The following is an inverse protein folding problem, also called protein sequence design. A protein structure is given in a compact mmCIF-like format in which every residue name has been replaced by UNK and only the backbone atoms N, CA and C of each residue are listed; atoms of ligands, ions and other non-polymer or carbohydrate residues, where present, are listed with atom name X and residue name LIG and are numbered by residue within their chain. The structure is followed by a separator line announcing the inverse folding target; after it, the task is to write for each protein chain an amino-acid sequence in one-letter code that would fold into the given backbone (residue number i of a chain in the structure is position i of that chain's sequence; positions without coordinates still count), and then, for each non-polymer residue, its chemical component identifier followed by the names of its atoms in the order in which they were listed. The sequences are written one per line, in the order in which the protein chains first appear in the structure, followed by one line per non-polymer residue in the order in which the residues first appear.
data_IF_962033995997
#
_entry.id   IF_962033995997
#
_cell.length_a   1.000
_cell.length_b   1.000
_cell.length_c   1.000
_cell.angle_alpha   90.00
_cell.angle_beta   90.00
_cell.angle_gamma   90.00
#
_symmetry.space_group_name_H-M   'P 1'
#
loop_
_entity.id
_entity.type
_entity.pdbx_description
1 polymer ?
#
# COMPACT_ATOMS: atom_id res chain seq x y z
N UNK A 1 -0.87 13.83 22.55
CA UNK A 1 -2.05 13.77 21.65
C UNK A 1 -1.79 14.59 20.32
N UNK A 2 -1.50 15.39 20.00
CA UNK A 2 -0.77 16.32 18.97
C UNK A 2 0.83 15.34 17.98
N UNK A 3 1.10 14.42 19.10
CA UNK A 3 1.97 13.19 18.52
C UNK A 3 1.75 12.52 17.98
N UNK A 4 0.45 11.25 17.95
CA UNK A 4 -0.26 10.26 17.74
C UNK A 4 -0.47 10.92 16.19
N UNK A 5 -1.79 11.80 16.00
CA UNK A 5 -1.87 12.24 14.85
C UNK A 5 -0.68 12.31 13.78
N UNK A 6 0.21 13.07 14.49
CA UNK A 6 1.52 13.01 13.27
C UNK A 6 2.04 12.27 12.75
N UNK A 7 2.39 10.86 14.03
CA UNK A 7 2.45 9.78 13.52
C UNK A 7 1.68 8.85 12.82
N UNK A 8 0.58 8.70 13.02
CA UNK A 8 -1.10 8.44 12.05
C UNK A 8 -0.23 8.77 10.55
N UNK A 9 -0.73 10.03 10.52
CA UNK A 9 -0.42 10.78 9.12
C UNK A 9 0.75 10.95 8.18
N UNK A 10 2.30 10.23 9.03
CA UNK A 10 3.74 9.76 8.69
C UNK A 10 3.06 8.49 8.24
N UNK A 11 2.52 7.61 9.06
CA UNK A 11 1.95 6.49 8.35
C UNK A 11 1.45 5.77 7.05
N UNK A 12 0.51 6.56 7.30
CA UNK A 12 -0.81 6.49 6.14
C UNK A 12 0.74 7.52 4.73
N UNK A 13 1.47 8.08 4.71
CA UNK A 13 1.86 8.68 3.75
C UNK A 13 3.18 7.80 3.40
N UNK A 14 3.60 6.66 4.11
CA UNK A 14 4.19 6.22 3.69
C UNK A 14 3.98 4.69 3.02
N UNK A 15 2.82 4.49 4.03
CA UNK A 15 1.78 3.19 3.00
C UNK A 15 1.72 3.93 1.89
N UNK A 16 0.99 5.33 1.29
CA UNK A 16 0.58 5.80 0.12
C UNK A 16 1.87 5.76 -0.59
N UNK A 17 3.11 5.98 -0.70
CA UNK A 17 4.02 6.00 -1.10
C UNK A 17 4.44 4.35 -1.53
N UNK A 18 4.31 3.86 -1.14
CA UNK A 18 5.26 2.50 -0.89
C UNK A 18 3.33 2.19 -2.26
N UNK A 19 2.11 2.38 -2.11
CA UNK A 19 1.14 1.82 -2.81
C UNK A 19 1.60 2.44 -4.24
N UNK A 20 1.93 3.94 -4.47
CA UNK A 20 1.96 4.56 -5.34
C UNK A 20 3.45 3.72 -6.04
N UNK A 21 4.38 3.21 -5.85
CA UNK A 21 5.94 3.12 -6.09
C UNK A 21 4.99 1.21 -6.53
N UNK A 22 4.06 0.91 -5.71
CA UNK A 22 3.59 -0.79 -6.41
C UNK A 22 3.45 -0.30 -7.82
N UNK A 23 2.49 0.50 -7.64
CA UNK A 23 1.15 0.75 -8.76
C UNK A 23 1.92 1.40 -9.92
N UNK A 24 2.59 2.90 -10.16
CA UNK A 24 3.29 3.34 -11.47
C UNK A 24 4.86 2.43 -11.41
N UNK A 25 5.69 2.06 -10.74
CA UNK A 25 6.94 1.21 -10.78
C UNK A 25 6.39 0.03 -11.27
N UNK A 26 6.25 -0.93 -10.32
CA UNK A 26 6.13 -2.07 -10.25
C UNK A 26 5.20 -3.09 -11.20
N UNK A 27 3.63 -2.37 -11.30
CA UNK A 27 2.74 -2.99 -11.90
C UNK A 27 2.91 -3.02 -13.18
N UNK A 28 3.57 -2.06 -14.25
CA UNK A 28 3.60 -2.22 -15.64
C UNK A 28 4.68 -3.23 -15.92
N UNK A 29 5.74 -3.58 -15.11
CA UNK A 29 6.45 -4.66 -15.53
C UNK A 29 5.73 -5.98 -15.24
N UNK A 30 4.67 -6.49 -14.83
CA UNK A 30 4.56 -7.38 -14.05
C UNK A 30 3.61 -7.54 -15.57
N UNK A 31 2.91 -6.79 -16.27
CA UNK A 31 2.37 -6.95 -16.96
C UNK A 31 2.72 -7.76 -18.45
N UNK A 32 4.27 -7.91 -18.34
CA UNK A 32 5.18 -8.54 -19.05
C UNK A 32 4.47 -10.08 -19.19
N UNK A 33 5.29 -10.39 -17.35
CA UNK A 33 4.60 -11.53 -17.08
C UNK A 33 3.36 -12.56 -17.20
N UNK A 34 2.36 -11.57 -17.46
CA UNK A 34 0.82 -12.48 -18.22
C UNK A 34 0.67 -12.31 -19.79
N UNK A 35 1.70 -12.31 -20.08
CA UNK A 35 2.10 -12.15 -21.60
C UNK A 35 2.43 -13.54 -22.52
N UNK A 36 1.44 -14.16 -22.86
CA UNK A 36 1.43 -16.08 -23.34
C UNK A 36 3.24 -15.92 -24.03
N UNK A 37 3.19 -14.83 -25.12
CA UNK A 37 4.65 -14.63 -25.73
C UNK A 37 6.18 -14.71 -25.02
N UNK A 38 6.23 -14.03 -23.92
CA UNK A 38 6.86 -14.10 -22.91
C UNK A 38 8.44 -14.90 -23.26
N UNK A 39 9.43 -14.87 -23.29
CA UNK A 39 10.37 -15.86 -23.58
C UNK A 39 10.54 -16.19 -22.08
N UNK A 40 11.75 -17.62 -21.99
CA UNK A 40 12.12 -17.42 -20.58
C UNK A 40 12.95 -17.02 -19.81
N UNK A 41 13.92 -15.94 -20.94
CA UNK A 41 14.32 -14.66 -20.34
C UNK A 41 14.11 -13.27 -19.58
N UNK A 42 12.73 -13.36 -20.31
CA UNK A 42 11.88 -12.31 -19.98
C UNK A 42 11.23 -12.71 -18.36
N UNK A 43 10.89 -14.26 -18.64
CA UNK A 43 10.12 -14.62 -17.32
C UNK A 43 11.10 -14.73 -16.28
N UNK A 44 12.53 -14.76 -16.40
CA UNK A 44 13.62 -14.72 -15.78
C UNK A 44 13.51 -13.27 -14.72
N UNK A 45 13.43 -12.74 -15.33
CA UNK A 45 13.80 -10.84 -15.29
C UNK A 45 13.00 -10.26 -14.72
N UNK A 46 11.50 -10.60 -14.85
CA UNK A 46 10.30 -10.03 -14.16
C UNK A 46 10.10 -10.40 -13.10
N UNK A 47 10.38 -11.86 -12.49
CA UNK A 47 10.10 -12.56 -11.57
C UNK A 47 10.73 -11.66 -10.13
N UNK A 48 11.35 -11.14 -10.60
CA UNK A 48 11.65 -9.95 -9.46
C UNK A 48 10.66 -9.00 -8.72
N UNK A 49 9.96 -8.67 -9.98
CA UNK A 49 9.18 -7.80 -9.83
C UNK A 49 7.84 -8.24 -8.90
N UNK A 50 7.92 -9.74 -9.47
CA UNK A 50 6.74 -9.95 -8.43
C UNK A 50 6.72 -9.72 -7.02
N UNK A 51 7.73 -10.40 -6.52
CA UNK A 51 8.31 -10.14 -4.85
C UNK A 51 8.44 -8.95 -4.66
N UNK A 52 8.73 -7.59 -5.47
CA UNK A 52 8.59 -6.07 -5.25
C UNK A 52 7.17 -5.67 -5.22
N UNK A 53 6.14 -6.24 -5.96
CA UNK A 53 4.57 -6.19 -5.97
C UNK A 53 4.19 -6.68 -4.42
N UNK A 54 4.57 -8.14 -4.15
CA UNK A 54 3.94 -8.72 -3.16
C UNK A 54 4.21 -7.37 -1.70
N UNK A 55 6.03 -7.46 -1.74
CA UNK A 55 5.87 -6.79 -0.61
C UNK A 55 6.06 -5.25 -0.28
N UNK A 56 6.11 -4.51 -1.43
CA UNK A 56 5.42 -3.28 -1.76
C UNK A 56 3.84 -2.97 -1.45
N UNK A 57 3.16 -3.86 -1.68
CA UNK A 57 1.33 -3.94 -1.18
C UNK A 57 1.23 -4.51 -0.15
N UNK A 58 2.20 -5.26 0.51
CA UNK A 58 2.14 -5.81 1.82
C UNK A 58 2.43 -4.57 3.07
N UNK A 59 3.81 -3.91 2.72
CA UNK A 59 4.20 -3.02 3.80
C UNK A 59 3.14 -1.68 3.33
N UNK A 60 2.59 -1.13 2.05
CA UNK A 60 1.64 -0.53 2.23
C UNK A 60 0.61 -0.62 2.79
N UNK A 61 -0.17 -1.76 2.78
CA UNK A 61 -1.01 -2.04 3.72
C UNK A 61 -0.69 -2.21 5.15
N UNK A 62 0.79 -2.53 5.03
CA UNK A 62 0.53 -2.79 7.05
C UNK A 62 0.76 -0.83 7.31
N UNK A 63 1.18 -0.44 6.86
CA UNK A 63 1.90 1.11 7.52
C UNK A 63 0.64 1.83 7.63
N UNK A 64 -0.14 1.61 6.37
CA UNK A 64 -1.74 2.23 6.57
C UNK A 64 -2.35 1.87 6.69
N UNK A 65 -2.53 1.09 7.04
CA UNK A 65 -3.26 -0.26 8.49
C UNK A 65 -3.06 0.47 9.60
N UNK A 66 -1.77 0.35 10.11
CA UNK A 66 -1.81 1.04 10.89
C UNK A 66 -1.64 2.57 11.56
N UNK A 67 -1.73 3.24 10.64
CA UNK A 67 -2.00 4.53 10.34
C UNK A 67 -3.37 4.74 10.64
N UNK A 68 -4.43 3.76 9.94
CA UNK A 68 -5.50 4.43 10.30
C UNK A 68 -6.28 3.96 11.69
N UNK A 69 -5.30 2.83 12.56
CA UNK A 69 -6.21 2.65 13.43
C UNK A 69 -5.64 3.59 14.81
N UNK A 70 -4.23 4.29 14.58
CA UNK A 70 -3.69 5.35 15.49
C UNK A 70 -4.37 6.94 15.39
N UNK A 71 -5.02 6.78 14.01
CA UNK A 71 -5.58 8.00 13.49
C UNK A 71 -7.30 7.53 14.06
N UNK A 72 -7.89 6.88 14.63
CA UNK A 72 -9.24 5.98 15.00
C UNK A 72 -8.77 6.55 16.19
N UNK A 73 -7.58 6.39 17.23
CA UNK A 73 -7.30 5.95 18.36
C UNK A 73 -7.33 7.59 18.59
N UNK A 74 -6.84 8.40 17.85
CA UNK A 74 -6.37 10.00 18.28
C UNK A 74 -7.71 10.66 17.58
N UNK A 75 -8.95 10.47 16.77
CA UNK A 75 -10.03 11.21 16.94
C UNK A 75 -11.01 10.84 18.08
N UNK A 76 -10.50 9.60 18.84
CA UNK A 76 -11.63 9.27 20.10
C UNK A 76 -11.42 10.56 21.24
N UNK A 77 -9.86 10.37 20.91
CA UNK A 77 -9.64 11.07 22.16
C UNK A 77 -9.26 12.93 21.91
N UNK A 78 -9.56 13.31 20.73
CA UNK A 78 -9.12 14.52 20.80
C UNK A 78 -10.22 15.02 19.60
N UNK A 79 -11.36 14.23 19.35
CA UNK A 79 -12.34 14.89 18.39
C UNK A 79 -11.86 15.78 17.46
N UNK A 80 -11.06 15.60 17.15
CA UNK A 80 -10.38 16.93 16.05
C UNK A 80 -10.40 16.11 14.34
N UNK A 81 -11.08 16.61 13.49
CA UNK A 81 -11.40 16.51 12.24
C UNK A 81 -10.43 15.88 11.66
N UNK A 82 -9.08 16.56 11.76
CA UNK A 82 -8.01 15.70 10.71
C UNK A 82 -6.75 14.40 11.56
N UNK A 83 -7.86 13.81 12.52
CA UNK A 83 -7.49 12.57 12.64
C UNK A 83 -8.19 11.73 12.17
N UNK A 84 -9.54 12.43 12.05
CA UNK A 84 -10.42 11.16 11.58
C UNK A 84 -9.93 11.33 9.99
N UNK A 85 -9.87 12.48 9.39
CA UNK A 85 -9.26 12.45 8.10
C UNK A 85 -8.21 11.53 7.55
N UNK A 86 -7.27 11.72 8.78
CA UNK A 86 -6.13 10.87 8.42
C UNK A 86 -6.27 9.30 8.35
N UNK A 87 -7.27 8.64 9.07
CA UNK A 87 -8.00 8.04 9.82
C UNK A 87 -8.34 7.07 8.44
N UNK A 88 -9.51 7.71 7.67
CA UNK A 88 -10.10 7.31 6.61
C UNK A 88 -9.04 7.10 5.39
N UNK A 89 -7.80 8.13 5.24
CA UNK A 89 -6.83 7.85 4.42
C UNK A 89 -6.09 6.54 4.41
N UNK A 90 -5.87 6.24 5.94
CA UNK A 90 -4.75 5.20 5.88
C UNK A 90 -5.84 4.04 5.67
N UNK A 91 -7.45 3.44 5.81
CA UNK A 91 -8.20 2.89 5.39
C UNK A 91 -7.93 2.49 3.91
N UNK A 92 -8.40 3.59 2.79
CA UNK A 92 -8.15 3.59 1.78
C UNK A 92 -7.03 2.98 1.21
N UNK A 93 -5.77 4.10 1.75
CA UNK A 93 -4.11 3.49 1.16
C UNK A 93 -4.10 2.00 1.51
N UNK A 94 -4.45 1.40 2.72
CA UNK A 94 -4.49 0.17 3.57
C UNK A 94 -5.21 -0.85 1.88
N UNK A 95 -6.77 -0.54 1.99
CA UNK A 95 -7.29 -1.76 1.27
C UNK A 95 -6.63 -1.81 -0.41
N UNK A 96 -6.69 -0.56 -0.80
CA UNK A 96 -5.74 -0.53 -1.98
C UNK A 96 -4.32 -0.92 -2.25
N UNK A 97 -3.29 -1.01 -1.36
CA UNK A 97 -2.07 -1.65 -0.98
C UNK A 97 -2.20 -3.28 -0.67
N UNK A 98 -3.49 -3.85 -0.30
CA UNK A 98 -3.62 -4.91 -0.25
C UNK A 98 -4.27 -5.43 -1.49
N UNK A 99 -5.49 -4.92 -2.04
CA UNK A 99 -5.85 -5.29 -3.76
C UNK A 99 -4.66 -5.29 -4.34
N UNK A 100 -3.65 -5.01 -4.91
CA UNK A 100 -2.48 -4.72 -5.32
C UNK A 100 -1.55 -5.47 -5.24
N UNK A 101 -1.20 -6.15 -3.91
CA UNK A 101 -0.82 -7.12 -3.53
C UNK A 101 -1.38 -8.93 -3.88
N UNK A 102 -2.99 -8.61 -3.40
CA UNK A 102 -3.34 -10.09 -3.19
C UNK A 102 -4.85 -10.58 -4.42
N UNK A 103 -5.24 -9.40 -4.83
CA UNK A 103 -5.98 -9.60 -6.17
C UNK A 103 -5.73 -10.52 -7.05
N UNK A 104 -4.42 -10.18 -7.41
CA UNK A 104 -4.11 -10.84 -8.73
C UNK A 104 -3.90 -12.52 -8.54
N UNK A 105 -4.17 -12.67 -7.55
CA UNK A 105 -4.27 -14.10 -6.77
C UNK A 105 -5.81 -14.80 -7.43
N UNK A 106 -6.46 -14.22 -7.85
CA UNK A 106 -8.14 -14.49 -8.09
C UNK A 106 -8.51 -14.31 -9.62
N UNK A 107 -7.65 -14.43 -10.31
CA UNK A 107 -8.66 -14.35 -11.60
C UNK A 107 -7.05 -15.44 -12.45
#
# INVERSE_FOLDING_TARGET
MKKLNVISMVLVALGAVAFLYNYFVVQPHLGILDNPNAGPAEFARYSEYRSLSDLSGLAGTILAGIGFILGLISYFKSKTGSALLFALLGLVVAFMSFYLAFARVAL
#
